data_IF_925091420963
#
_entry.id   IF_925091420963
#
_cell.length_a   1.000
_cell.length_b   1.000
_cell.length_c   1.000
_cell.angle_alpha   90.00
_cell.angle_beta   90.00
_cell.angle_gamma   90.00
#
_symmetry.space_group_name_H-M   'P 1'
#
loop_
_entity.id
_entity.type
_entity.pdbx_description
1 polymer ?
#
# COMPACT_ATOMS: atom_id res chain seq x y z
N UNK A 1 17.01 -4.01 -3.79
CA UNK A 1 16.51 -3.05 -3.28
C UNK A 1 15.36 -3.00 -2.95
N UNK A 2 14.76 -2.33 -2.01
CA UNK A 2 13.47 -2.64 -1.43
C UNK A 2 12.53 -1.63 -1.04
N UNK A 3 11.47 -1.48 -1.27
CA UNK A 3 10.72 0.05 -1.03
C UNK A 3 9.55 -0.44 -0.43
N UNK A 4 8.80 0.76 0.52
CA UNK A 4 7.68 0.76 1.31
C UNK A 4 6.87 2.16 0.46
N UNK A 5 5.40 1.55 -0.06
CA UNK A 5 4.88 2.99 -0.38
C UNK A 5 4.07 3.04 0.58
N UNK A 6 3.38 4.11 1.51
CA UNK A 6 2.43 4.27 2.17
C UNK A 6 1.96 5.63 1.69
N UNK A 7 0.33 5.38 1.75
CA UNK A 7 -0.45 6.61 1.52
C UNK A 7 -1.50 6.34 1.44
N UNK A 8 -2.67 7.48 1.59
CA UNK A 8 -4.20 6.93 1.65
C UNK A 8 -4.50 6.74 0.30
N UNK A 9 -6.14 5.61 0.55
CA UNK A 9 -6.48 5.51 -0.64
C UNK A 9 -6.34 6.57 -2.21
N UNK A 10 -6.02 6.67 -3.12
CA UNK A 10 -6.16 6.94 -4.17
C UNK A 10 -4.92 7.74 -4.47
N UNK A 11 -3.65 8.04 -3.11
CA UNK A 11 -2.53 8.59 -3.45
C UNK A 11 -1.72 8.63 -4.60
N UNK A 12 -1.94 7.21 -5.14
CA UNK A 12 -1.07 7.00 -6.60
C UNK A 12 0.45 5.83 -6.04
N UNK A 13 0.12 4.94 -4.75
CA UNK A 13 0.83 4.33 -4.44
C UNK A 13 1.17 2.98 -5.46
N UNK A 14 0.27 2.44 -6.37
CA UNK A 14 0.21 1.42 -7.47
C UNK A 14 0.30 2.20 -8.18
N UNK A 15 0.71 3.33 -9.03
CA UNK A 15 1.08 3.66 -10.12
C UNK A 15 2.48 4.04 -9.95
N UNK A 16 3.01 4.80 -8.87
CA UNK A 16 4.38 5.00 -8.82
C UNK A 16 5.15 3.22 -8.78
N UNK A 17 4.55 2.71 -7.65
CA UNK A 17 5.13 1.10 -7.68
C UNK A 17 5.05 0.63 -9.24
N UNK A 18 4.09 0.11 -9.74
CA UNK A 18 4.24 0.08 -11.50
C UNK A 18 5.75 0.91 -12.04
N UNK A 19 5.54 1.98 -11.87
CA UNK A 19 7.07 2.58 -12.89
C UNK A 19 8.52 2.05 -12.02
N UNK A 20 8.27 2.19 -11.02
CA UNK A 20 9.80 1.77 -9.71
C UNK A 20 10.01 0.08 -10.18
N UNK A 21 8.73 -0.78 -10.57
CA UNK A 21 9.16 -1.78 -10.47
C UNK A 21 9.72 -1.93 -12.02
N UNK A 22 8.96 -1.62 -13.40
CA UNK A 22 9.62 -1.01 -14.79
C UNK A 22 10.99 -0.73 -14.39
N UNK A 23 11.47 0.46 -14.12
CA UNK A 23 12.55 1.07 -14.09
C UNK A 23 13.77 0.61 -13.76
N UNK A 24 13.36 -0.50 -12.35
CA UNK A 24 14.21 -0.95 -11.71
C UNK A 24 14.37 -2.58 -11.56
N UNK A 25 13.66 -3.13 -12.79
CA UNK A 25 13.56 -4.62 -12.72
C UNK A 25 13.09 -5.49 -11.57
N UNK A 26 12.63 -4.90 -11.00
CA UNK A 26 12.27 -5.49 -9.29
C UNK A 26 10.87 -5.49 -9.17
N UNK A 27 10.23 -7.03 -8.50
CA UNK A 27 8.77 -7.27 -8.37
C UNK A 27 8.19 -6.34 -7.30
N UNK A 28 6.52 -5.74 -8.39
CA UNK A 28 5.56 -5.02 -7.37
C UNK A 28 4.61 -5.86 -6.48
N UNK A 29 4.64 -6.25 -5.18
CA UNK A 29 3.48 -6.73 -4.47
C UNK A 29 2.71 -5.56 -3.86
N UNK A 30 1.80 -6.08 -4.63
CA UNK A 30 0.59 -4.94 -4.09
C UNK A 30 -0.98 -6.05 -3.00
N UNK A 31 -0.43 -5.95 -1.90
CA UNK A 31 -1.65 -6.64 -1.15
C UNK A 31 -2.76 -6.31 -1.68
N UNK A 32 -3.35 -5.38 -1.94
CA UNK A 32 -4.57 -5.27 -2.24
C UNK A 32 -5.02 -5.50 -3.80
N UNK A 33 -3.94 -5.94 -4.58
CA UNK A 33 -4.26 -6.85 -6.34
C UNK A 33 -4.92 -8.52 -5.50
N UNK A 34 -3.85 -8.67 -4.78
CA UNK A 34 -3.45 -10.39 -4.63
C UNK A 34 -4.86 -10.57 -3.76
N UNK A 35 -5.38 -9.56 -2.61
CA UNK A 35 -6.88 -9.90 -2.32
C UNK A 35 -7.64 -9.61 -3.45
N UNK A 36 -8.12 -8.75 -3.99
CA UNK A 36 -8.89 -8.81 -4.77
C UNK A 36 -8.62 -9.82 -5.70
N UNK A 37 -7.35 -10.37 -6.32
CA UNK A 37 -7.67 -11.66 -7.43
C UNK A 37 -8.18 -12.54 -6.25
N UNK A 38 -8.14 -12.95 -4.92
CA UNK A 38 -8.46 -14.10 -4.00
C UNK A 38 -9.78 -13.97 -4.01
N UNK A 39 -10.19 -12.68 -4.00
CA UNK A 39 -12.05 -12.44 -4.01
C UNK A 39 -12.54 -13.26 -5.62
N UNK A 40 -12.36 -12.23 -6.72
CA UNK A 40 -12.51 -12.69 -8.01
C UNK A 40 -12.59 -14.36 -8.12
N UNK A 41 -11.85 -15.19 -7.68
CA UNK A 41 -11.70 -16.48 -8.04
C UNK A 41 -12.06 -17.08 -7.12
N UNK A 42 -13.22 -16.42 -6.06
CA UNK A 42 -13.86 -17.28 -4.86
C UNK A 42 -12.99 -18.09 -4.27
N UNK A 43 -11.83 -17.72 -3.62
CA UNK A 43 -10.81 -18.98 -3.21
C UNK A 43 -11.44 -19.36 -1.68
N UNK A 44 -11.52 -20.22 -0.84
CA UNK A 44 -11.84 -20.08 0.57
C UNK A 44 -11.34 -18.55 0.88
N UNK A 45 -9.86 -17.93 1.04
CA UNK A 45 -9.58 -16.91 0.97
C UNK A 45 -10.83 -16.23 0.86
N UNK A 46 -10.83 -15.77 -0.28
CA UNK A 46 -11.34 -14.60 -1.06
C UNK A 46 -12.60 -14.69 -0.51
N UNK A 47 -13.68 -15.77 -0.10
CA UNK A 47 -14.99 -15.80 0.53
C UNK A 47 -14.63 -15.04 1.96
N UNK A 48 -13.62 -15.44 2.71
CA UNK A 48 -13.48 -15.07 3.83
C UNK A 48 -13.55 -13.76 4.17
N UNK A 49 -12.64 -13.18 3.25
CA UNK A 49 -12.66 -11.67 3.39
C UNK A 49 -13.64 -10.81 2.60
N UNK A 50 -14.24 -11.23 1.49
CA UNK A 50 -15.20 -10.53 0.57
C UNK A 50 -15.89 -9.16 1.77
N UNK A 51 -16.55 -9.77 2.27
CA UNK A 51 -17.35 -8.72 3.08
C UNK A 51 -16.87 -7.38 3.49
N UNK A 52 -15.95 -7.25 4.06
CA UNK A 52 -14.80 -6.87 5.15
C UNK A 52 -14.23 -6.02 4.27
N UNK A 53 -13.84 -6.61 2.89
CA UNK A 53 -13.20 -5.70 1.84
C UNK A 53 -13.49 -4.93 1.22
N UNK A 54 -15.36 -5.30 0.89
CA UNK A 54 -16.25 -4.61 0.20
C UNK A 54 -16.72 -3.19 1.15
N UNK A 55 -16.81 -3.65 2.67
CA UNK A 55 -17.12 -2.54 3.23
C UNK A 55 -15.62 -0.99 3.47
N UNK A 56 -14.85 -1.35 3.03
CA UNK A 56 -13.99 -0.81 2.80
C UNK A 56 -12.98 -1.03 4.04
N UNK A 57 -12.94 -2.21 4.69
CA UNK A 57 -12.16 -2.16 5.60
C UNK A 57 -10.73 -3.00 5.79
N UNK A 58 -10.58 -3.90 6.65
CA UNK A 58 -8.64 -4.39 6.12
C UNK A 58 -9.20 -5.96 6.92
N UNK A 59 -8.41 -6.51 5.81
CA UNK A 59 -7.97 -7.94 6.15
C UNK A 59 -7.38 -8.71 7.32
N UNK A 60 -7.88 -9.58 7.67
CA UNK A 60 -6.87 -10.05 9.48
C UNK A 60 -5.30 -9.78 9.07
N UNK A 61 -5.13 -9.49 10.00
CA UNK A 61 -3.22 -8.79 10.23
C UNK A 61 -2.70 -10.35 9.34
N UNK A 62 -3.16 -11.25 10.22
CA UNK A 62 -2.38 -12.66 10.36
C UNK A 62 -2.54 -13.36 8.59
N UNK A 63 -3.69 -13.13 7.84
CA UNK A 63 -3.63 -13.38 6.66
C UNK A 63 -2.67 -12.30 5.37
N UNK A 64 -2.53 -11.26 5.96
CA UNK A 64 -1.80 -10.53 5.46
C UNK A 64 -0.51 -11.03 5.29
N UNK A 65 -0.29 -10.80 6.29
CA UNK A 65 0.79 -11.22 7.34
C UNK A 65 2.02 -12.55 6.36
N UNK A 66 1.18 -13.51 6.91
CA UNK A 66 1.18 -14.87 6.03
C UNK A 66 1.90 -14.66 4.26
N UNK A 67 0.90 -13.66 3.66
CA UNK A 67 1.02 -13.95 2.37
C UNK A 67 2.54 -13.19 1.97
N UNK A 68 2.55 -11.54 2.72
CA UNK A 68 3.54 -10.85 2.46
C UNK A 68 4.96 -11.63 2.91
N UNK A 69 4.78 -12.28 4.39
CA UNK A 69 6.55 -12.90 4.12
C UNK A 69 6.67 -14.07 3.36
N UNK A 70 5.84 -14.83 3.05
CA UNK A 70 5.69 -16.29 2.03
C UNK A 70 6.17 -15.22 0.49
N UNK A 71 5.98 -14.42 0.28
CA UNK A 71 6.26 -13.36 -1.03
C UNK A 71 7.69 -12.96 -0.99
N UNK A 72 8.15 -12.53 -0.09
CA UNK A 72 9.60 -11.74 0.61
C UNK A 72 11.14 -12.70 0.28
N UNK A 73 10.45 -13.80 0.99
CA UNK A 73 11.21 -14.46 0.94
C UNK A 73 12.25 -15.34 -0.09
N UNK A 74 11.20 -15.17 -1.14
CA UNK A 74 11.39 -15.28 -2.64
C UNK A 74 12.55 -14.22 -3.34
N UNK A 75 12.42 -13.03 -2.49
CA UNK A 75 12.82 -12.06 -3.69
C UNK A 75 14.37 -11.43 -2.96
N UNK A 76 15.25 -10.96 -4.10
CA UNK A 76 16.32 -10.31 -3.71
C UNK A 76 15.71 -8.72 -3.21
N UNK A 77 14.83 -8.27 -4.07
CA UNK A 77 14.52 -6.94 -3.98
C UNK A 77 13.09 -7.13 -4.32
N UNK A 78 12.29 -5.74 -4.29
CA UNK A 78 10.78 -5.24 -4.05
C UNK A 78 10.21 -4.51 -3.87
N UNK A 79 9.11 -4.16 -4.19
CA UNK A 79 8.30 -2.99 -4.30
C UNK A 79 7.05 -3.42 -3.14
N UNK A 80 6.62 -2.99 -2.09
CA UNK A 80 6.02 -3.40 -1.31
C UNK A 80 4.37 -2.13 -1.36
N UNK A 81 3.11 -2.24 -1.51
CA UNK A 81 2.33 -1.26 -1.46
C UNK A 81 0.82 -2.13 -0.99
N UNK A 82 0.34 -1.40 -0.01
CA UNK A 82 -0.33 -1.52 0.72
C UNK A 82 -0.16 -2.36 1.61
N UNK A 83 0.74 -2.66 2.28
CA UNK A 83 1.58 -3.61 3.78
C UNK A 83 2.34 -2.47 4.39
N UNK A 84 2.85 -2.63 5.44
CA UNK A 84 2.02 -2.83 6.55
C UNK A 84 1.12 -1.93 6.78
N UNK A 85 -0.62 -1.91 6.93
CA UNK A 85 -1.74 -1.06 7.42
C UNK A 85 -2.10 -0.99 9.01
N UNK A 86 -1.26 -2.05 9.53
CA UNK A 86 -1.72 -1.83 11.35
C UNK A 86 -0.37 -1.49 11.91
N UNK A 87 -0.51 -1.48 13.23
CA UNK A 87 0.71 -1.61 14.25
C UNK A 87 1.28 -2.99 14.45
N UNK A 88 0.32 -3.99 14.50
CA UNK A 88 0.49 -5.20 14.73
C UNK A 88 1.61 -5.88 13.58
N UNK A 89 0.70 -5.24 11.98
CA UNK A 89 1.89 -5.51 10.42
C UNK A 89 3.45 -5.13 11.20
N UNK A 90 3.08 -4.05 11.29
CA UNK A 90 4.26 -3.31 11.19
C UNK A 90 5.24 -3.36 12.42
N UNK A 91 4.80 -3.62 13.43
CA UNK A 91 6.20 -4.85 14.49
C UNK A 91 6.86 -6.21 13.93
N UNK A 92 5.46 -6.74 13.09
CA UNK A 92 6.13 -7.95 12.58
C UNK A 92 6.63 -7.87 11.37
N UNK A 93 6.50 -6.54 10.51
CA UNK A 93 7.42 -6.93 9.35
C UNK A 93 8.46 -5.59 9.90
N UNK A 94 8.81 -4.71 10.96
CA UNK A 94 9.76 -4.43 11.64
C UNK A 94 10.90 -5.54 11.56
N UNK A 95 10.21 -6.19 12.66
CA UNK A 95 10.92 -7.65 13.13
C UNK A 95 12.16 -8.23 11.65
N UNK A 96 11.18 -8.74 10.96
CA UNK A 96 11.33 -9.39 9.89
C UNK A 96 12.66 -8.42 9.13
N UNK A 97 12.34 -7.14 8.86
CA UNK A 97 13.22 -6.42 8.11
C UNK A 97 14.81 -6.80 8.66
N UNK A 98 14.90 -6.63 10.29
CA UNK A 98 16.21 -6.32 11.28
C UNK A 98 15.96 -7.85 11.45
N UNK A 99 15.76 -9.02 11.51
CA UNK A 99 15.89 -10.16 11.90
C UNK A 99 16.83 -10.48 10.45
N UNK A 100 16.65 -10.17 9.65
CA UNK A 100 17.38 -10.35 7.71
C UNK A 100 18.03 -9.33 7.00
N UNK A 101 18.63 -8.42 8.32
CA UNK A 101 19.17 -7.09 7.76
C UNK A 101 18.93 -6.44 6.20
N UNK A 102 17.43 -6.39 6.24
CA UNK A 102 17.36 -6.02 5.03
C UNK A 102 17.33 -4.43 4.87
N UNK A 103 17.74 -3.46 4.14
CA UNK A 103 17.46 -1.81 4.03
C UNK A 103 16.51 -1.46 3.40
N UNK A 104 15.59 -1.19 3.36
CA UNK A 104 14.19 -0.54 3.00
C UNK A 104 14.42 1.14 3.09
N UNK A 105 13.82 1.38 1.59
CA UNK A 105 13.22 2.82 1.53
C UNK A 105 11.58 2.75 1.70
N UNK A 106 11.53 3.67 2.89
CA UNK A 106 10.28 4.05 2.97
C UNK A 106 9.40 5.96 2.52
N UNK A 107 8.38 5.69 1.95
CA UNK A 107 8.04 6.42 1.32
C UNK A 107 6.40 7.12 1.93
N UNK A 108 5.94 7.93 2.06
CA UNK A 108 4.53 8.65 2.12
C UNK A 108 4.15 9.34 1.64
N UNK A 109 3.36 8.78 -0.06
CA UNK A 109 2.90 9.62 -0.45
C UNK A 109 1.71 10.49 0.23
N UNK A 110 1.62 11.80 0.35
CA UNK A 110 0.57 12.29 1.07
C UNK A 110 -0.34 13.35 0.26
N UNK A 111 -1.24 13.00 0.06
CA UNK A 111 -2.24 13.83 -0.26
C UNK A 111 -3.80 14.38 0.49
N UNK A 112 -3.98 15.20 0.00
CA UNK A 112 -5.44 15.58 1.10
C UNK A 112 -6.48 15.10 0.90
N UNK A 113 -7.69 14.52 1.73
CA UNK A 113 -8.88 14.05 2.14
C UNK A 113 -9.39 14.62 0.87
N UNK A 114 -9.53 16.15 0.14
CA UNK A 114 -10.39 16.63 -0.90
C UNK A 114 -10.06 15.27 -2.19
N UNK A 115 -8.90 15.43 -2.03
CA UNK A 115 -8.33 14.74 -3.37
C UNK A 115 -8.43 13.24 -2.93
N UNK A 116 -8.75 12.84 -2.12
CA UNK A 116 -9.06 11.42 -1.85
C UNK A 116 -10.27 11.12 -2.51
N UNK A 117 -11.75 11.98 -2.50
CA UNK A 117 -12.49 12.13 -2.90
C UNK A 117 -12.84 12.12 -4.30
N UNK A 118 -12.22 13.04 -5.20
CA UNK A 118 -12.40 13.80 -6.14
C UNK A 118 -11.55 11.85 -7.33
N UNK A 119 -10.39 11.83 -6.95
CA UNK A 119 -9.38 10.70 -7.60
C UNK A 119 -10.23 9.18 -6.96
N UNK A 120 -11.21 8.92 -6.12
CA UNK A 120 -11.77 7.56 -5.79
C UNK A 120 -12.85 7.37 -6.69
N UNK A 121 -13.87 8.53 -6.96
CA UNK A 121 -14.44 8.83 -8.26
C UNK A 121 -14.29 8.28 -9.90
N UNK A 122 -12.96 9.31 -10.01
CA UNK A 122 -12.45 9.19 -11.25
C UNK A 122 -12.15 7.87 -11.69
N UNK A 123 -11.69 6.89 -10.68
CA UNK A 123 -11.14 5.62 -10.37
C UNK A 123 -12.03 4.35 -10.57
N UNK A 124 -13.28 4.59 -10.02
CA UNK A 124 -14.34 4.51 -9.89
C UNK A 124 -14.87 3.89 -11.43
N UNK A 125 -15.33 5.36 -11.79
CA UNK A 125 -15.33 5.49 -13.27
C UNK A 125 -14.42 4.36 -14.38
N UNK A 126 -13.13 4.50 -14.56
CA UNK A 126 -12.13 4.36 -14.99
C UNK A 126 -11.62 2.42 -15.39
N UNK A 127 -11.72 2.21 -13.77
CA UNK A 127 -11.18 0.80 -12.98
C UNK A 127 -12.87 -0.18 -13.01
N UNK A 128 -13.69 0.47 -12.46
CA UNK A 128 -14.53 -0.40 -12.11
C UNK A 128 -14.54 -0.92 -10.39
N UNK A 129 -13.83 -0.60 -9.81
CA UNK A 129 -13.38 -0.70 -8.37
C UNK A 129 -14.28 -0.73 -7.38
N UNK A 130 -15.13 -1.93 -6.98
CA UNK A 130 -15.80 -2.08 -6.22
C UNK A 130 -15.51 -0.76 -4.70
N UNK A 131 -14.60 -1.04 -4.08
CA UNK A 131 -13.80 -0.15 -3.51
C UNK A 131 -14.37 1.05 -3.23
N UNK A 132 -14.37 1.72 -4.44
CA UNK A 132 -14.83 3.37 -4.63
C UNK A 132 -15.97 3.34 -5.24
N UNK A 133 -17.34 2.63 -5.22
CA UNK A 133 -18.52 2.42 -5.77
C UNK A 133 -19.35 3.53 -4.94
N UNK A 134 -18.83 3.81 -3.52
CA UNK A 134 -20.40 4.35 -3.07
C UNK A 134 -19.02 5.72 -2.14
N UNK A 135 -19.64 6.49 -1.44
CA UNK A 135 -19.68 7.17 -0.58
C UNK A 135 -19.20 6.83 0.80
N UNK A 136 -19.85 6.23 0.85
CA UNK A 136 -19.98 5.62 2.60
C UNK A 136 -18.87 4.87 2.51
N UNK A 137 -18.28 3.54 1.56
CA UNK A 137 -16.89 2.74 1.29
C UNK A 137 -15.79 4.28 1.03
N UNK A 138 -16.06 4.85 0.23
CA UNK A 138 -14.16 5.88 0.73
C UNK A 138 -14.37 6.57 1.51
N UNK A 139 -15.67 6.95 2.60
CA UNK A 139 -15.28 7.47 3.84
C UNK A 139 -15.03 6.51 4.62
N UNK A 140 -14.99 5.13 5.18
CA UNK A 140 -14.70 4.40 5.40
C UNK A 140 -12.73 3.83 5.35
N UNK A 141 -12.91 3.79 3.97
CA UNK A 141 -11.00 3.81 4.12
C UNK A 141 -10.78 5.19 4.27
N UNK A 142 -11.02 6.43 4.35
CA UNK A 142 -10.38 7.32 4.62
C UNK A 142 -10.46 7.10 6.32
N UNK A 143 -11.39 6.54 6.98
CA UNK A 143 -11.20 6.78 8.30
C UNK A 143 -10.48 5.79 8.74
N UNK A 144 -10.37 4.87 8.58
CA UNK A 144 -9.74 3.18 8.26
C UNK A 144 -8.16 3.84 8.52
N UNK A 145 -7.68 4.62 6.82
CA UNK A 145 -6.06 5.19 7.12
C UNK A 145 -5.92 5.95 8.41
N UNK A 146 -6.97 6.91 9.13
CA UNK A 146 -6.35 7.98 9.89
C UNK A 146 -6.75 7.40 11.22
N UNK A 147 -7.05 6.21 11.13
CA UNK A 147 -7.41 5.57 12.60
C UNK A 147 -6.51 4.26 12.89
N UNK A 148 -5.39 3.96 11.63
CA UNK A 148 -4.85 2.53 11.97
C UNK A 148 -3.57 2.98 10.79
N UNK A 149 -3.46 3.24 9.54
CA UNK A 149 -2.56 3.14 8.62
C UNK A 149 -1.35 4.41 9.13
N UNK A 150 -2.34 5.64 9.35
CA UNK A 150 -1.63 6.63 9.81
C UNK A 150 -0.42 6.79 11.41
N UNK A 151 -0.85 5.94 11.96
CA UNK A 151 0.08 5.07 13.32
C UNK A 151 1.43 4.51 12.70
N UNK A 152 0.99 3.45 11.46
CA UNK A 152 2.09 2.97 10.64
C UNK A 152 2.97 4.09 10.40
N UNK A 153 2.67 4.92 9.60
CA UNK A 153 3.42 6.24 8.46
C UNK A 153 4.16 6.46 10.18
N UNK A 154 3.97 6.56 11.23
CA UNK A 154 4.54 7.66 12.08
C UNK A 154 5.12 6.93 12.84
N UNK A 155 5.05 5.38 12.91
CA UNK A 155 5.88 4.30 13.91
C UNK A 155 7.40 4.27 12.70
N UNK A 156 6.61 3.93 11.24
CA UNK A 156 8.23 4.21 10.20
C UNK A 156 9.11 5.50 10.03
N UNK A 157 8.10 6.51 10.31
CA UNK A 157 8.86 8.12 10.66
C UNK A 157 9.86 8.62 10.95
N UNK A 158 10.52 7.54 11.89
CA UNK A 158 11.56 7.53 12.91
C UNK A 158 12.93 6.60 11.78
N UNK A 159 12.86 5.82 10.99
CA UNK A 159 13.43 5.30 9.85
C UNK A 159 14.83 6.24 8.98
N UNK A 160 15.69 5.91 9.42
CA UNK A 160 16.85 6.94 8.65
C UNK A 160 16.16 7.17 6.72
N UNK A 161 15.52 6.12 5.98
CA UNK A 161 15.06 6.35 4.96
C UNK A 161 13.84 6.51 4.94
N UNK A 162 13.47 6.77 5.39
CA UNK A 162 11.76 7.63 5.69
C UNK A 162 11.99 8.75 5.10
N UNK A 163 11.30 9.30 3.74
CA UNK A 163 10.81 10.35 2.97
C UNK A 163 9.03 10.67 2.64
N UNK A 164 8.53 12.19 2.82
CA UNK A 164 7.34 12.18 2.79
C UNK A 164 7.36 13.15 1.26
N UNK A 165 6.62 12.41 0.06
CA UNK A 165 6.53 13.07 -1.41
C UNK A 165 5.31 13.48 -1.06
N UNK A 166 5.22 14.62 -1.69
CA UNK A 166 3.82 15.54 -2.07
C UNK A 166 3.21 14.50 -3.21
N UNK A 167 1.85 14.17 -2.93
CA UNK A 167 1.53 13.34 -3.95
C UNK A 167 0.30 13.95 -4.98
N UNK A 168 0.45 15.68 -4.54
CA UNK A 168 -0.64 16.61 -5.81
C UNK A 168 0.09 16.92 -6.84
N UNK A 169 1.12 15.86 -7.01
CA UNK A 169 1.74 16.67 -8.83
C UNK A 169 1.21 15.55 -9.30
N UNK A 170 2.36 15.83 -10.59
CA UNK A 170 1.86 14.76 -11.85
C UNK A 170 2.91 13.26 -11.39
N UNK A 171 2.85 12.59 -12.42
CA UNK A 171 3.02 11.41 -12.27
C UNK A 171 4.50 11.14 -12.28
N UNK A 172 4.88 11.75 -13.23
CA UNK A 172 6.48 12.19 -13.45
C UNK A 172 7.15 12.71 -12.30
N UNK A 173 6.34 14.19 -11.64
CA UNK A 173 7.08 14.46 -10.89
C UNK A 173 7.61 13.83 -9.76
N UNK A 174 6.50 12.89 -8.97
CA UNK A 174 6.44 12.15 -7.79
C UNK A 174 7.50 11.26 -8.12
N UNK A 175 7.95 10.30 -9.44
CA UNK A 175 8.47 9.44 -9.74
C UNK A 175 9.77 9.90 -9.35
N UNK A 176 10.24 11.05 -10.42
CA UNK A 176 11.26 11.17 -10.40
C UNK A 176 11.85 11.97 -8.90
N UNK A 177 11.28 12.13 -8.20
CA UNK A 177 11.08 12.44 -6.76
C UNK A 177 11.29 11.14 -6.29
N UNK A 178 11.02 10.67 -6.07
CA UNK A 178 11.33 9.17 -5.24
C UNK A 178 12.76 8.70 -5.69
N UNK A 179 12.69 8.86 -7.06
CA UNK A 179 14.46 8.08 -7.64
C UNK A 179 15.56 9.05 -6.82
N UNK A 180 15.07 10.47 -6.29
CA UNK A 180 16.56 11.39 -6.13
C UNK A 180 16.75 10.35 -4.87
N UNK A 181 15.74 9.59 -3.91
CA UNK A 181 15.92 8.78 -2.64
C UNK A 181 16.45 7.67 -2.55
N UNK A 182 16.35 6.71 -3.78
CA UNK A 182 16.67 5.21 -3.45
C UNK A 182 18.03 4.52 -4.48
N UNK A 183 18.93 5.55 -3.88
CA UNK A 183 20.33 4.90 -4.01
C UNK A 183 21.03 5.26 -2.91
#
# INVERSE_FOLDING_TARGET
MNIVLFGMPTAGKGTQAKLLAEEYNIPHISTGDILREEMTNKTPLGLQIDEIMRAGGLAPDEIVNNIVVNKLNKLDGWILDGYPRSINQAKLFKSYIDTNNINVNFFFIHIDESIVWQRSHDRFVKENRFEDASDDVIKQRIDVFNKTTKNVVDFFSHEKNFKIIDGDESIDNIFNKIKTFVF
#
